data_IF_348532400835
#
_entry.id   IF_348532400835
#
_cell.length_a   1.000
_cell.length_b   1.000
_cell.length_c   1.000
_cell.angle_alpha   90.00
_cell.angle_beta   90.00
_cell.angle_gamma   90.00
#
_symmetry.space_group_name_H-M   'P 1'
#
loop_
_entity.id
_entity.type
_entity.pdbx_description
1 polymer ?
#
# COMPACT_ATOMS: atom_id res chain seq x y z
N UNK A 1 -15.67 -12.80 -4.77
CA UNK A 1 -15.71 -14.33 -4.28
C UNK A 1 -14.87 -13.46 -2.48
N UNK A 2 -15.30 -14.11 -1.63
CA UNK A 2 -14.76 -13.88 -0.19
C UNK A 2 -13.47 -14.56 0.14
N UNK A 3 -12.55 -13.83 0.29
CA UNK A 3 -11.50 -14.58 1.21
C UNK A 3 -12.05 -14.59 3.01
N UNK A 4 -11.52 -16.11 3.16
CA UNK A 4 -11.90 -16.45 4.65
C UNK A 4 -10.57 -16.11 5.46
N UNK A 5 -9.72 -15.91 6.56
CA UNK A 5 -8.84 -15.95 7.26
C UNK A 5 -9.51 -15.52 8.71
N UNK A 6 -8.08 -15.30 9.16
CA UNK A 6 -7.81 -14.66 10.93
C UNK A 6 -6.92 -13.69 10.72
N UNK A 7 -6.76 -13.01 12.11
CA UNK A 7 -6.02 -11.51 12.06
C UNK A 7 -4.60 -12.47 12.94
N UNK A 8 -3.74 -12.01 12.87
CA UNK A 8 -2.22 -11.98 13.38
C UNK A 8 -1.82 -10.75 13.75
N UNK A 9 -0.68 -10.81 14.74
CA UNK A 9 0.46 -9.51 14.66
C UNK A 9 1.41 -9.50 14.15
N UNK A 10 2.06 -9.06 13.64
CA UNK A 10 3.69 -9.32 13.23
C UNK A 10 4.37 -8.14 13.03
N UNK A 11 6.39 -7.96 12.89
CA UNK A 11 6.69 -6.67 12.36
C UNK A 11 6.43 -7.30 10.72
N UNK A 12 6.48 -5.92 9.91
CA UNK A 12 6.29 -6.29 8.70
C UNK A 12 7.37 -5.29 7.95
N UNK A 13 8.19 -5.46 7.25
CA UNK A 13 9.11 -5.12 6.53
C UNK A 13 8.71 -4.05 5.43
N UNK A 14 8.61 -3.17 4.70
CA UNK A 14 8.19 -2.62 3.62
C UNK A 14 9.09 -1.85 3.70
N UNK A 15 9.66 -2.20 2.62
CA UNK A 15 10.59 -0.93 1.38
C UNK A 15 12.14 -0.80 2.21
N UNK A 16 12.22 -1.32 3.57
CA UNK A 16 13.23 -1.17 4.48
C UNK A 16 12.61 -0.74 5.61
N UNK A 17 11.40 -0.27 5.57
CA UNK A 17 10.89 0.29 6.67
C UNK A 17 10.41 -1.06 7.31
N UNK A 18 10.67 -0.90 9.14
CA UNK A 18 10.21 -2.40 10.18
C UNK A 18 8.92 -1.26 10.56
N UNK A 19 7.58 -1.79 10.10
CA UNK A 19 6.92 -1.29 11.04
C UNK A 19 6.43 -2.36 12.23
N UNK A 20 6.39 -2.09 13.39
CA UNK A 20 6.25 -2.60 14.21
C UNK A 20 4.63 -3.04 14.55
N UNK A 21 4.45 -4.27 14.94
CA UNK A 21 2.97 -4.76 15.54
C UNK A 21 2.00 -4.30 14.73
N UNK A 22 1.90 -4.40 13.52
CA UNK A 22 0.93 -4.55 12.15
C UNK A 22 0.13 -5.91 12.60
N UNK A 23 -1.03 -5.44 12.48
CA UNK A 23 -2.43 -6.57 12.53
C UNK A 23 -2.76 -6.74 10.80
N UNK A 24 -2.30 -8.19 10.08
CA UNK A 24 -2.77 -8.39 9.20
C UNK A 24 -4.05 -9.55 9.02
N UNK A 25 -4.43 -10.01 8.05
CA UNK A 25 -5.30 -11.10 8.20
C UNK A 25 -4.01 -11.94 7.24
N UNK A 26 -4.82 -13.59 7.81
CA UNK A 26 -4.10 -14.88 7.29
C UNK A 26 -5.54 -15.33 6.47
N UNK A 27 -4.82 -15.59 4.61
CA UNK A 27 -5.56 -16.02 4.50
C UNK A 27 -5.91 -17.91 4.17
N UNK A 28 -6.82 -18.27 4.93
CA UNK A 28 -7.25 -19.28 4.79
C UNK A 28 -7.54 -20.60 3.70
N UNK A 29 -8.91 -19.29 3.05
CA UNK A 29 -10.04 -20.03 1.91
C UNK A 29 -9.78 -18.56 1.06
N UNK A 30 -9.38 -18.79 -0.42
CA UNK A 30 -9.10 -18.32 -1.64
C UNK A 30 -9.65 -18.25 -2.50
N UNK A 31 -10.65 -17.70 -2.70
CA UNK A 31 -11.68 -17.50 -3.96
C UNK A 31 -11.12 -17.60 -5.40
N UNK A 32 -11.44 -18.30 -6.11
CA UNK A 32 -11.38 -18.15 -7.46
C UNK A 32 -9.49 -18.55 -8.26
N UNK A 33 -9.49 -18.84 -9.44
CA UNK A 33 -8.25 -18.55 -10.12
C UNK A 33 -7.43 -17.37 -9.88
N UNK A 34 -7.45 -16.40 -9.66
CA UNK A 34 -6.92 -15.16 -9.91
C UNK A 34 -5.49 -15.56 -9.15
N UNK A 35 -5.74 -16.14 -7.61
CA UNK A 35 -4.69 -16.88 -6.12
C UNK A 35 -3.94 -17.58 -7.09
N UNK A 36 -4.13 -18.07 -7.61
CA UNK A 36 -3.51 -19.64 -8.69
C UNK A 36 -2.10 -18.99 -9.53
N UNK A 37 -3.31 -17.83 -10.78
CA UNK A 37 -2.93 -17.91 -11.98
C UNK A 37 -1.73 -16.31 -11.72
N UNK A 38 -2.44 -15.59 -10.35
CA UNK A 38 -1.52 -14.19 -10.55
C UNK A 38 0.09 -14.84 -10.28
N UNK A 39 0.89 -13.37 -10.41
CA UNK A 39 2.25 -13.37 -9.75
C UNK A 39 2.33 -12.41 -8.00
N UNK A 40 0.91 -12.44 -7.62
CA UNK A 40 1.14 -11.30 -6.38
C UNK A 40 0.79 -12.75 -5.24
N UNK A 41 1.04 -12.76 -4.15
CA UNK A 41 0.79 -13.44 -2.73
C UNK A 41 0.05 -12.93 -2.22
N UNK A 42 -0.08 -11.50 -2.23
CA UNK A 42 -0.99 -10.98 -1.18
C UNK A 42 -1.37 -9.27 -1.34
N UNK A 43 -1.71 -8.65 -0.74
CA UNK A 43 -2.64 -7.14 -0.61
C UNK A 43 -2.25 -6.62 0.07
N UNK A 44 -1.66 -5.98 -0.47
CA UNK A 44 -1.19 -4.53 0.96
C UNK A 44 -2.01 -3.36 0.97
N UNK A 45 -2.63 -3.29 1.70
CA UNK A 45 -4.24 -1.90 1.51
C UNK A 45 -3.95 -0.51 2.06
N UNK A 46 -3.70 0.23 1.46
CA UNK A 46 -3.18 2.18 1.08
C UNK A 46 -4.35 2.71 1.64
N UNK A 47 -5.34 2.31 1.85
CA UNK A 47 -6.94 3.04 1.54
C UNK A 47 -7.23 3.96 3.31
N UNK A 48 -7.81 4.41 3.60
CA UNK A 48 -7.95 4.46 5.25
C UNK A 48 -8.77 3.86 5.80
N UNK A 49 -8.12 3.97 7.37
CA UNK A 49 -8.67 3.46 8.54
C UNK A 49 -10.32 2.78 8.15
N UNK A 50 -11.41 3.37 8.06
CA UNK A 50 -12.81 3.20 8.01
C UNK A 50 -13.03 2.26 6.86
N UNK A 51 -12.47 2.44 6.07
CA UNK A 51 -12.93 0.72 5.38
C UNK A 51 -12.36 -0.35 5.60
N UNK A 52 -11.40 -0.52 6.77
CA UNK A 52 -10.52 -1.44 7.15
C UNK A 52 -11.75 -2.36 7.58
N UNK A 53 -11.35 -3.86 6.91
CA UNK A 53 -12.47 -4.70 7.74
C UNK A 53 -12.31 -5.21 9.12
N UNK A 54 -10.61 -5.40 9.26
CA UNK A 54 -10.12 -5.49 10.67
C UNK A 54 -10.55 -3.89 11.41
N UNK A 55 -11.07 -3.56 12.52
CA UNK A 55 -10.95 -2.23 13.17
C UNK A 55 -9.54 -1.90 13.67
N UNK A 56 -8.13 -2.02 12.54
CA UNK A 56 -6.96 -1.94 13.14
C UNK A 56 -6.66 -0.93 12.28
N UNK A 57 -5.21 -0.12 12.68
CA UNK A 57 -4.09 0.60 11.49
C UNK A 57 -3.73 0.07 10.59
N UNK A 58 -4.19 0.45 9.25
CA UNK A 58 -3.18 0.03 8.24
C UNK A 58 -1.65 0.47 8.63
N UNK A 59 -1.35 -0.65 7.52
CA UNK A 59 0.28 -0.11 7.45
C UNK A 59 1.37 0.96 7.09
N UNK A 60 0.07 1.83 6.72
CA UNK A 60 0.74 3.38 6.44
C UNK A 60 0.50 4.25 7.52
N UNK A 61 -0.42 4.04 8.02
CA UNK A 61 -1.19 4.50 9.73
C UNK A 61 0.04 4.23 10.13
N UNK A 62 0.28 3.05 10.67
CA UNK A 62 1.45 2.77 11.56
C UNK A 62 2.66 3.11 11.26
N UNK A 63 3.02 3.29 9.73
CA UNK A 63 4.09 4.13 9.70
C UNK A 63 4.03 5.61 9.76
N UNK A 64 2.95 5.73 10.01
CA UNK A 64 3.04 7.39 10.31
C UNK A 64 3.57 8.14 11.87
N UNK A 65 2.59 6.97 12.33
CA UNK A 65 2.23 6.80 14.15
C UNK A 65 4.27 6.47 14.21
N UNK A 66 4.84 5.65 14.06
CA UNK A 66 6.39 5.56 14.03
C UNK A 66 7.04 6.17 13.32
N UNK A 67 6.98 7.03 13.55
CA UNK A 67 7.80 8.22 12.34
C UNK A 67 8.40 7.58 11.23
N UNK A 68 8.09 6.58 10.68
CA UNK A 68 9.19 6.05 9.68
C UNK A 68 9.19 6.52 8.26
N UNK A 69 8.52 7.20 7.88
CA UNK A 69 7.86 8.31 7.13
C UNK A 69 8.40 10.08 7.42
N UNK A 70 9.43 11.09 6.46
CA UNK A 70 9.24 11.79 6.51
C UNK A 70 7.53 12.90 6.50
N UNK A 71 6.72 12.56 5.85
CA UNK A 71 5.72 12.93 5.51
C UNK A 71 4.66 11.89 5.52
N UNK A 72 3.05 12.48 5.79
CA UNK A 72 2.00 11.63 6.12
C UNK A 72 1.42 11.55 4.25
N UNK A 73 2.17 11.08 2.95
CA UNK A 73 2.02 10.98 1.72
C UNK A 73 2.63 9.88 1.44
N UNK A 74 1.82 9.31 0.13
CA UNK A 74 2.53 8.26 -0.02
C UNK A 74 2.46 8.57 -2.07
N UNK A 75 3.65 8.03 -2.81
CA UNK A 75 3.16 7.75 -4.20
C UNK A 75 3.35 6.93 -5.41
N UNK A 76 2.81 6.78 -6.55
CA UNK A 76 3.18 5.30 -7.33
C UNK A 76 3.35 6.16 -8.35
N UNK A 77 3.92 5.26 -9.24
CA UNK A 77 4.32 5.72 -10.58
C UNK A 77 4.09 4.12 -11.44
N UNK A 78 3.82 3.85 -12.43
CA UNK A 78 3.60 2.70 -13.15
C UNK A 78 4.02 2.84 -14.36
N UNK A 79 4.69 2.19 -14.87
CA UNK A 79 5.06 2.20 -16.61
C UNK A 79 4.51 1.72 -17.33
N UNK A 80 4.20 2.63 -18.64
CA UNK A 80 3.10 2.06 -19.29
C UNK A 80 3.87 1.06 -20.15
N UNK A 81 5.13 0.67 -20.18
CA UNK A 81 5.72 -0.41 -20.90
C UNK A 81 5.48 -1.70 -20.23
N UNK A 82 5.62 -2.77 -21.04
CA UNK A 82 5.55 -4.20 -20.73
C UNK A 82 7.06 -4.59 -20.33
N UNK A 83 7.14 -5.45 -19.09
CA UNK A 83 8.27 -5.69 -18.75
C UNK A 83 9.30 -4.52 -18.43
N UNK A 84 9.11 -3.43 -17.65
CA UNK A 84 9.60 -2.48 -16.95
C UNK A 84 9.62 -2.58 -16.21
N UNK A 85 10.55 -2.13 -15.35
CA UNK A 85 11.09 -2.41 -13.93
C UNK A 85 11.16 -0.96 -12.96
N UNK A 86 10.70 0.09 -13.97
CA UNK A 86 10.52 1.45 -13.51
C UNK A 86 9.29 1.76 -12.60
N UNK A 87 8.49 0.66 -12.43
CA UNK A 87 7.18 1.07 -11.35
C UNK A 87 7.64 0.90 -10.31
N UNK A 88 6.93 2.26 -9.17
CA UNK A 88 8.14 2.40 -8.10
C UNK A 88 6.87 2.96 -7.16
N UNK A 89 6.55 2.25 -6.28
CA UNK A 89 6.38 3.31 -5.01
C UNK A 89 7.02 3.92 -4.36
N UNK A 90 6.58 5.23 -3.69
CA UNK A 90 7.41 5.96 -2.50
C UNK A 90 6.79 6.16 -1.46
N UNK A 91 7.00 5.36 -0.34
CA UNK A 91 6.81 6.22 0.62
C UNK A 91 6.94 7.52 1.50
N UNK A 92 6.32 8.20 2.07
CA UNK A 92 6.71 9.44 2.78
C UNK A 92 7.08 10.81 2.05
N UNK A 93 6.57 10.41 0.84
CA UNK A 93 6.97 11.44 -0.42
C UNK A 93 6.63 11.47 -1.95
N UNK A 94 7.37 12.20 -2.58
CA UNK A 94 7.48 12.07 -4.17
C UNK A 94 9.01 11.90 -4.53
N UNK A 95 9.47 11.54 -5.87
CA UNK A 95 10.51 11.07 -6.28
C UNK A 95 10.46 11.96 -7.79
N UNK A 96 11.37 12.87 -7.69
CA UNK A 96 11.96 13.73 -8.98
C UNK A 96 11.88 13.00 -10.49
N UNK A 97 12.73 11.61 -10.06
CA UNK A 97 13.01 10.64 -11.68
C UNK A 97 11.59 10.16 -12.32
N UNK A 98 10.32 10.28 -11.51
CA UNK A 98 9.24 10.02 -11.84
C UNK A 98 8.21 10.99 -12.39
N UNK A 99 8.40 12.10 -12.05
CA UNK A 99 7.78 13.47 -12.17
C UNK A 99 8.38 14.65 -12.99
N UNK A 100 8.63 13.87 -14.61
CA UNK A 100 9.58 14.17 -15.62
C UNK A 100 8.84 14.98 -16.67
N UNK A 101 7.18 14.79 -16.99
CA UNK A 101 6.62 15.38 -18.05
C UNK A 101 5.46 16.54 -17.22
N UNK A 102 4.16 17.15 -18.22
CA UNK A 102 3.39 18.13 -18.30
C UNK A 102 2.53 17.60 -16.37
N UNK A 103 2.57 16.11 -16.17
CA UNK A 103 1.73 16.01 -14.71
C UNK A 103 2.40 17.01 -13.59
N UNK A 104 3.69 17.47 -13.60
CA UNK A 104 4.34 18.52 -12.62
C UNK A 104 4.43 19.78 -13.22
N UNK A 105 3.72 20.62 -12.01
CA UNK A 105 4.07 20.40 -11.01
C UNK A 105 2.28 19.55 -10.66
N UNK A 106 2.39 18.82 -9.39
CA UNK A 106 1.28 17.90 -9.17
C UNK A 106 -0.08 18.99 -8.70
N UNK A 107 -1.39 18.56 -9.43
CA UNK A 107 -2.20 19.22 -8.99
C UNK A 107 -3.20 18.40 -8.18
N UNK A 108 -2.95 18.87 -6.65
CA UNK A 108 -4.02 18.26 -5.82
C UNK A 108 -5.32 19.06 -6.02
N UNK A 109 -6.51 17.89 -5.97
CA UNK A 109 -7.88 17.94 -5.65
C UNK A 109 -8.16 17.52 -4.01
N UNK A 110 -8.71 18.06 -3.14
CA UNK A 110 -9.08 17.92 -1.53
C UNK A 110 -9.88 16.66 -1.60
N UNK A 111 -9.86 15.77 -0.81
CA UNK A 111 -10.46 14.89 -0.94
C UNK A 111 -11.72 14.89 0.35
N UNK A 112 -13.20 14.75 -0.26
CA UNK A 112 -14.17 14.97 0.01
C UNK A 112 -14.39 13.43 0.50
N UNK A 113 -14.32 13.49 1.69
CA UNK A 113 -15.22 12.09 2.56
C UNK A 113 -16.57 12.63 2.75
N UNK A 114 -17.38 12.33 1.65
CA UNK A 114 -18.98 12.05 2.47
C UNK A 114 -19.53 11.57 3.01
#
# INVERSE_FOLDING_TARGET
>A
GTVVGFTSIDNVNVAGLDVIGQVFGEATIEPGAIWVESPFNGILGLAYPVIALVSKPPVFDNMISQKLVAKGEFSSFMSNKEGDESSAIVFGGTDSRYCADASCPFKYIPFNAA
#
